data_IF_015505079464
#
_entry.id   IF_015505079464
#
_cell.length_a   1.000
_cell.length_b   1.000
_cell.length_c   1.000
_cell.angle_alpha   90.00
_cell.angle_beta   90.00
_cell.angle_gamma   90.00
#
_symmetry.space_group_name_H-M   'P 1'
#
loop_
_entity.id
_entity.type
_entity.pdbx_description
1 polymer ?
#
# COMPACT_ATOMS: atom_id res chain seq x y z
N UNK A 1 -1.31 12.93 14.28
CA UNK A 1 -1.50 12.03 13.31
C UNK A 1 -2.24 11.51 13.43
N UNK A 2 -3.49 11.36 11.87
CA UNK A 2 -4.28 10.99 12.17
C UNK A 2 -4.80 9.32 11.63
N UNK A 3 -5.39 8.49 12.51
CA UNK A 3 -5.16 6.87 12.03
C UNK A 3 -6.47 6.51 11.31
N UNK A 4 -6.49 5.61 10.19
CA UNK A 4 -7.67 5.52 9.77
C UNK A 4 -7.91 3.34 10.07
N UNK A 5 -9.06 3.20 10.39
CA UNK A 5 -8.98 2.17 11.06
C UNK A 5 -9.89 1.19 10.09
N UNK A 6 -8.84 0.37 9.14
CA UNK A 6 -9.89 -0.74 8.28
C UNK A 6 -11.15 -1.19 8.71
N UNK A 7 -11.97 -1.67 7.74
CA UNK A 7 -12.95 -2.54 8.06
C UNK A 7 -12.74 -3.75 7.43
N UNK A 8 -11.84 -3.76 6.15
CA UNK A 8 -11.01 -5.36 6.03
C UNK A 8 -9.74 -5.69 7.09
N UNK A 9 -10.19 -7.11 7.52
CA UNK A 9 -9.19 -7.82 8.34
C UNK A 9 -8.14 -8.03 7.63
N UNK A 10 -7.12 -8.03 8.25
CA UNK A 10 -5.49 -8.42 7.69
C UNK A 10 -5.89 -10.41 7.28
N UNK A 11 -5.14 -10.33 5.72
CA UNK A 11 -5.15 -11.88 5.34
C UNK A 11 -4.63 -13.19 6.47
N UNK A 12 -5.65 -13.94 6.94
CA UNK A 12 -4.76 -15.41 7.12
C UNK A 12 -3.90 -16.02 6.46
N UNK A 13 -3.37 -17.33 7.77
CA UNK A 13 -2.28 -17.19 6.76
C UNK A 13 -0.60 -17.72 7.44
N UNK A 14 -0.14 -18.57 7.37
CA UNK A 14 1.44 -18.11 8.09
C UNK A 14 2.17 -18.52 6.69
N UNK A 15 1.70 -19.27 5.73
CA UNK A 15 2.89 -19.43 4.50
C UNK A 15 2.54 -18.47 3.35
N UNK A 16 3.52 -18.33 3.18
CA UNK A 16 3.71 -17.13 1.73
C UNK A 16 2.54 -17.58 0.62
N UNK A 17 2.80 -18.72 0.09
CA UNK A 17 1.69 -19.36 -0.87
C UNK A 17 0.36 -18.59 -0.87
N UNK A 18 -0.57 -19.08 0.50
CA UNK A 18 -1.21 -19.26 0.95
C UNK A 18 -1.62 -17.70 1.14
N UNK A 19 -1.15 -16.61 1.49
CA UNK A 19 -1.44 -15.42 1.51
C UNK A 19 -0.90 -14.40 -0.07
N UNK A 20 0.03 -15.34 -0.55
CA UNK A 20 -0.02 -14.23 -1.83
C UNK A 20 -1.31 -15.14 -3.11
N UNK A 21 -1.76 -15.80 -2.90
CA UNK A 21 -2.83 -15.91 -3.50
C UNK A 21 -4.63 -15.31 -2.77
N UNK A 22 -4.36 -15.03 -2.06
CA UNK A 22 -5.55 -14.07 -1.37
C UNK A 22 -5.37 -12.82 -2.14
N UNK A 23 -4.26 -11.97 -1.84
CA UNK A 23 -3.48 -10.93 -2.36
C UNK A 23 -3.77 -10.70 -3.38
N UNK A 24 -3.38 -11.81 -4.55
CA UNK A 24 -2.97 -12.02 -5.90
C UNK A 24 -4.72 -11.84 -6.34
N UNK A 25 -5.16 -12.18 -5.64
CA UNK A 25 -6.70 -12.66 -5.92
C UNK A 25 -7.46 -11.25 -6.26
N UNK A 26 -6.75 -10.44 -4.97
CA UNK A 26 -8.00 -9.06 -5.01
C UNK A 26 -7.28 -8.03 -6.32
N UNK A 27 -5.82 -8.09 -6.28
CA UNK A 27 -4.92 -8.02 -7.27
C UNK A 27 -5.54 -7.88 -8.89
N UNK A 28 -5.90 -8.68 -8.69
CA UNK A 28 -5.80 -9.16 -10.19
C UNK A 28 -7.63 -9.01 -10.59
N UNK A 29 -8.84 -9.19 -9.42
CA UNK A 29 -9.60 -7.99 -9.75
C UNK A 29 -9.40 -6.34 -10.00
N UNK A 30 -8.86 -5.60 -9.29
CA UNK A 30 -8.01 -4.60 -9.38
C UNK A 30 -7.81 -4.32 -10.82
N UNK A 31 -6.95 -5.58 -11.60
CA UNK A 31 -6.13 -4.78 -12.68
C UNK A 31 -7.17 -5.22 -13.65
N UNK A 32 -7.91 -6.21 -13.29
CA UNK A 32 -9.55 -6.95 -14.04
C UNK A 32 -9.94 -5.60 -14.96
N UNK A 33 -9.98 -4.47 -14.07
CA UNK A 33 -10.99 -2.85 -13.68
C UNK A 33 -10.27 -1.96 -14.36
N UNK A 34 -9.22 -2.36 -14.91
CA UNK A 34 -7.95 -1.36 -15.21
C UNK A 34 -7.45 -1.95 -16.79
N UNK A 35 -7.63 -0.66 -17.78
CA UNK A 35 -6.88 -0.99 -19.62
C UNK A 35 -5.71 -1.44 -19.10
N UNK A 36 -4.45 -0.63 -18.50
CA UNK A 36 -3.00 -0.49 -18.93
C UNK A 36 -2.74 -0.83 -17.56
N UNK A 37 -2.24 0.19 -17.05
CA UNK A 37 -1.63 -0.02 -15.53
C UNK A 37 -2.34 -0.37 -14.38
N UNK A 38 -2.18 -0.97 -13.89
CA UNK A 38 -3.41 -1.53 -12.45
C UNK A 38 -3.26 -0.23 -11.46
N UNK A 39 -4.67 0.73 -10.93
CA UNK A 39 -4.51 1.56 -10.35
C UNK A 39 -5.94 1.63 -9.69
N UNK A 40 -5.63 2.21 -8.35
CA UNK A 40 -6.86 2.44 -7.32
C UNK A 40 -6.76 4.03 -7.58
N UNK A 41 -8.28 4.80 -7.18
CA UNK A 41 -8.29 6.34 -6.83
C UNK A 41 -8.27 6.85 -5.62
N UNK A 42 -7.23 7.75 -4.59
CA UNK A 42 -7.20 7.66 -3.31
C UNK A 42 -7.94 9.01 -3.08
N UNK A 43 -8.80 8.49 -2.08
CA UNK A 43 -9.20 9.74 -0.80
C UNK A 43 -9.34 11.15 -1.19
N UNK A 44 -7.96 10.44 -0.17
CA UNK A 44 -6.91 12.09 0.11
C UNK A 44 -6.76 12.85 -1.06
N UNK A 45 -5.97 12.27 -2.11
CA UNK A 45 -5.46 12.98 -3.33
C UNK A 45 -6.55 13.09 -4.36
N UNK A 46 -7.96 13.71 -4.15
CA UNK A 46 -8.82 13.92 -4.41
C UNK A 46 -9.56 13.08 -5.83
N UNK A 47 -8.98 11.24 -5.70
CA UNK A 47 -9.33 10.35 -6.30
C UNK A 47 -8.41 10.04 -7.51
N UNK A 48 -7.54 11.13 -7.61
CA UNK A 48 -6.17 10.74 -8.00
C UNK A 48 -5.82 9.30 -8.25
N UNK A 49 -4.69 9.01 -8.98
CA UNK A 49 -4.24 7.42 -9.47
C UNK A 49 -3.32 7.18 -8.58
N UNK A 50 -3.44 6.44 -7.75
CA UNK A 50 -2.58 5.84 -6.86
C UNK A 50 -2.13 4.12 -8.17
N UNK A 51 -0.57 4.11 -8.69
CA UNK A 51 -0.50 2.94 -9.21
C UNK A 51 0.00 1.72 -8.56
N UNK A 52 -0.32 0.39 -8.99
CA UNK A 52 -0.01 -0.79 -8.14
C UNK A 52 0.86 -1.74 -8.54
N UNK A 53 1.62 -1.12 -9.51
CA UNK A 53 2.48 -1.86 -10.72
C UNK A 53 4.04 -2.18 -9.52
N UNK A 54 4.53 -1.25 -8.65
CA UNK A 54 5.71 -1.77 -8.07
C UNK A 54 5.57 -2.13 -6.98
N UNK A 55 4.71 -2.28 -6.03
CA UNK A 55 4.56 -3.08 -4.93
C UNK A 55 4.86 -4.30 -4.88
N UNK A 56 4.52 -5.16 -5.99
CA UNK A 56 5.04 -6.50 -6.46
C UNK A 56 7.03 -6.62 -6.06
N UNK A 57 7.01 -6.12 -7.11
CA UNK A 57 8.57 -5.74 -7.54
C UNK A 57 9.39 -5.46 -6.04
N UNK A 58 9.06 -4.40 -5.43
CA UNK A 58 9.62 -4.32 -3.61
C UNK A 58 9.05 -5.08 -2.96
N UNK A 59 8.13 -5.65 -2.82
CA UNK A 59 7.88 -6.82 -2.43
C UNK A 59 9.21 -8.00 -2.40
N UNK A 60 9.37 -8.68 -3.36
CA UNK A 60 9.94 -9.37 -3.51
C UNK A 60 12.11 -9.03 -3.37
N UNK A 61 12.09 -7.62 -3.95
CA UNK A 61 13.33 -7.21 -3.07
C UNK A 61 13.56 -7.46 -2.00
N UNK A 62 12.70 -7.51 -0.77
CA UNK A 62 12.95 -7.84 0.50
C UNK A 62 13.32 -9.24 0.61
N UNK A 63 15.11 -9.79 1.22
CA UNK A 63 15.58 -11.12 1.54
C UNK A 63 14.63 -11.67 2.17
N UNK A 64 13.88 -11.27 3.42
CA UNK A 64 13.44 -12.10 4.26
C UNK A 64 11.83 -12.65 4.16
N UNK A 65 11.88 -13.74 4.05
CA UNK A 65 10.14 -14.46 3.90
C UNK A 65 9.11 -14.01 4.47
N UNK A 66 9.68 -13.85 5.80
CA UNK A 66 8.31 -13.77 7.53
C UNK A 66 8.60 -12.34 6.71
N UNK A 67 8.81 -11.37 6.56
CA UNK A 67 8.75 -9.98 6.11
C UNK A 67 7.44 -9.89 4.92
N UNK A 68 7.89 -10.38 4.03
CA UNK A 68 7.41 -10.95 2.75
C UNK A 68 5.92 -10.81 2.87
N UNK A 69 5.39 -11.72 3.93
CA UNK A 69 4.59 -12.38 4.46
C UNK A 69 3.79 -11.30 5.29
N UNK A 70 4.37 -10.65 6.14
CA UNK A 70 3.69 -9.68 7.43
C UNK A 70 3.28 -8.55 6.25
N UNK A 71 3.62 -8.29 5.52
CA UNK A 71 3.89 -7.05 4.56
C UNK A 71 2.45 -7.50 3.92
N UNK A 72 2.51 -8.51 3.36
CA UNK A 72 1.56 -9.13 2.11
C UNK A 72 0.48 -9.40 2.92
N UNK A 73 -0.06 -9.62 4.15
CA UNK A 73 -1.02 -9.84 5.46
C UNK A 73 -2.26 -8.12 4.92
N UNK A 74 -1.22 -7.30 4.94
CA UNK A 74 -1.67 -5.94 5.06
C UNK A 74 -2.33 -5.61 3.39
N UNK A 75 -2.27 -6.32 2.44
CA UNK A 75 -2.19 -6.03 1.83
C UNK A 75 -3.88 -4.99 1.23
N UNK A 76 -4.79 -5.59 1.92
CA UNK A 76 -6.64 -5.90 1.33
C UNK A 76 -6.48 -4.26 1.96
N UNK A 77 -6.47 -4.60 3.69
CA UNK A 77 -5.62 -3.10 4.58
C UNK A 77 -5.19 -1.97 3.87
N UNK A 78 -4.16 -1.77 2.93
CA UNK A 78 -3.51 -1.05 2.52
C UNK A 78 -4.00 -0.37 1.53
N UNK A 79 -5.14 -1.42 0.81
CA UNK A 79 -5.92 -1.11 -0.84
C UNK A 79 -7.52 0.20 -0.20
N UNK A 80 -7.97 -0.97 1.15
CA UNK A 80 -9.26 -0.03 1.87
C UNK A 80 -8.58 1.41 1.98
N UNK A 81 -7.44 1.50 2.88
CA UNK A 81 -7.02 2.36 3.92
C UNK A 81 -6.51 3.54 2.27
N UNK A 82 -5.70 3.67 1.05
CA UNK A 82 -5.94 4.52 0.50
C UNK A 82 -7.32 4.61 -0.21
N UNK A 83 -7.85 3.86 -0.72
CA UNK A 83 -9.39 4.06 -1.28
C UNK A 83 -10.12 5.40 -0.82
N UNK A 84 -10.43 4.94 0.83
CA UNK A 84 -11.41 5.56 1.72
C UNK A 84 -10.83 6.86 2.49
N UNK A 85 -9.42 6.57 3.12
CA UNK A 85 -8.79 7.90 3.75
C UNK A 85 -8.55 9.09 3.30
N UNK A 86 -9.63 10.41 4.32
CA UNK A 86 -9.34 11.41 3.84
C UNK A 86 -8.00 12.15 4.55
N UNK A 87 -7.44 10.85 5.43
CA UNK A 87 -6.51 11.50 6.33
C UNK A 87 -5.14 12.29 5.75
N UNK A 88 -4.76 13.13 6.34
CA UNK A 88 -3.20 13.57 6.24
C UNK A 88 -2.06 12.40 6.40
N UNK A 89 -1.59 12.41 5.22
CA UNK A 89 -0.27 11.33 5.14
C UNK A 89 0.80 12.23 6.14
N UNK A 90 1.73 11.70 6.36
CA UNK A 90 2.97 12.02 6.86
C UNK A 90 4.14 12.26 5.33
N UNK A 91 4.05 13.38 5.13
CA UNK A 91 4.67 13.67 3.64
C UNK A 91 6.00 13.83 4.22
N UNK A 92 6.96 13.06 3.09
CA UNK A 92 8.88 13.54 3.64
C UNK A 92 9.12 13.85 2.13
N UNK A 93 10.45 14.25 1.83
CA UNK A 93 11.04 14.51 0.46
C UNK A 93 11.80 13.16 0.44
N UNK A 94 12.32 12.18 -0.60
CA UNK A 94 13.18 11.23 -0.52
C UNK A 94 14.86 11.69 -0.51
N UNK A 95 15.50 11.00 0.75
CA UNK A 95 16.86 11.78 0.88
C UNK A 95 17.11 11.21 -0.42
N UNK A 96 17.19 10.02 -0.93
CA UNK A 96 17.80 9.59 -1.98
C UNK A 96 17.70 10.17 -3.79
N UNK A 97 16.17 10.55 -3.44
CA UNK A 97 16.38 11.64 -4.84
C UNK A 97 14.88 12.78 -4.67
N UNK A 98 15.58 13.92 -4.89
CA UNK A 98 14.81 15.22 -4.46
C UNK A 98 13.56 15.72 -5.38
N UNK A 99 13.67 14.71 -6.26
CA UNK A 99 12.37 14.65 -7.50
C UNK A 99 11.18 14.29 -6.51
N UNK A 100 11.49 13.04 -5.47
CA UNK A 100 10.36 12.53 -5.31
C UNK A 100 9.55 12.91 -3.60
N UNK A 101 8.52 12.55 -3.83
CA UNK A 101 7.76 12.87 -1.80
C UNK A 101 7.16 11.62 -1.62
N UNK A 102 7.62 10.83 -0.54
CA UNK A 102 7.24 9.72 0.56
C UNK A 102 5.79 9.83 0.81
N UNK A 103 4.75 9.68 1.10
CA UNK A 103 4.02 10.18 1.86
C UNK A 103 3.20 8.85 2.35
N UNK A 104 3.42 8.92 3.86
CA UNK A 104 2.87 7.43 4.81
C UNK A 104 1.78 7.90 5.43
N UNK A 105 0.61 6.93 4.69
CA UNK A 105 -0.77 7.00 5.52
C UNK A 105 -0.83 5.78 6.46
N UNK A 106 -1.17 6.28 7.48
CA UNK A 106 -1.01 5.15 8.94
C UNK A 106 -3.06 4.59 8.90
N UNK A 107 -2.89 3.34 9.33
CA UNK A 107 -3.75 2.82 9.24
C UNK A 107 -3.70 1.59 10.62
N UNK A 108 -5.06 1.40 11.12
CA UNK A 108 -4.98 0.39 12.01
C UNK A 108 -5.98 -0.86 11.71
N UNK A 109 -5.50 -1.84 11.48
CA UNK A 109 -6.08 -2.94 10.94
C UNK A 109 -5.87 -4.26 12.88
N UNK A 110 -7.12 -5.04 12.94
CA UNK A 110 -7.06 -5.93 14.31
C UNK A 110 -6.38 -5.24 15.63
N UNK A 111 -6.30 -3.92 16.00
CA UNK A 111 -5.61 -2.84 16.89
C UNK A 111 -4.16 -3.19 16.32
N UNK A 112 -3.57 -3.31 15.50
CA UNK A 112 -1.91 -3.62 15.28
C UNK A 112 -1.99 -2.30 14.34
N UNK A 113 -1.33 -1.11 14.34
CA UNK A 113 -1.02 0.30 13.45
C UNK A 113 -0.28 -0.55 12.64
N UNK A 114 0.01 0.32 11.05
CA UNK A 114 0.14 -0.40 10.03
C UNK A 114 0.10 1.24 9.40
N UNK A 115 1.40 1.24 8.13
CA UNK A 115 1.49 1.91 7.40
C UNK A 115 1.65 1.70 6.20
N UNK A 116 1.01 2.68 4.82
CA UNK A 116 1.31 2.66 3.44
C UNK A 116 2.06 3.69 3.15
N UNK A 117 3.09 3.19 2.19
CA UNK A 117 3.78 4.46 1.63
C UNK A 117 3.39 4.30 0.30
N UNK A 118 3.58 5.75 -0.23
CA UNK A 118 3.14 5.87 -1.51
C UNK A 118 4.37 7.07 -1.80
N UNK A 119 4.53 6.50 -3.15
CA UNK A 119 5.59 7.90 -3.97
C UNK A 119 4.92 8.35 -4.93
N UNK A 120 5.54 9.78 -4.80
CA UNK A 120 5.14 10.94 -5.79
C UNK A 120 6.23 11.45 -6.37
N UNK A 121 6.00 11.65 -7.66
CA UNK A 121 7.16 11.98 -8.38
C UNK A 121 6.57 13.35 -8.60
N UNK A 122 7.68 14.81 -8.18
CA UNK A 122 7.24 15.96 -8.31
C UNK A 122 6.64 16.54 -9.54
N UNK A 123 7.87 15.97 -10.26
CA UNK A 123 7.47 16.63 -12.06
C UNK A 123 6.34 15.72 -12.67
N UNK A 124 5.43 14.74 -12.63
CA UNK A 124 4.91 13.87 -13.13
C UNK A 124 3.34 14.08 -12.20
N UNK A 125 3.76 14.88 -11.10
CA UNK A 125 2.44 14.27 -10.26
C UNK A 125 1.98 13.05 -9.76
N UNK A 126 2.93 11.65 -10.62
CA UNK A 126 2.32 10.64 -10.46
C UNK A 126 2.90 9.78 -9.07
N UNK A 127 1.35 8.96 -8.85
CA UNK A 127 1.86 8.30 -7.24
C UNK A 127 1.57 6.95 -7.56
N UNK A 128 3.05 6.21 -6.36
CA UNK A 128 3.05 5.40 -7.24
C UNK A 128 2.68 4.30 -5.61
N UNK A 129 2.18 3.51 -5.06
CA UNK A 129 1.92 2.03 -4.27
C UNK A 129 3.39 1.76 -4.14
N UNK A 130 4.20 1.75 -3.13
CA UNK A 130 5.85 1.34 -3.17
C UNK A 130 5.14 0.17 -1.78
N UNK A 131 4.76 0.08 -0.91
CA UNK A 131 4.83 -1.05 0.42
C UNK A 131 3.73 -0.41 0.97
N UNK A 132 3.52 -1.52 2.33
CA UNK A 132 2.88 -1.79 3.07
C UNK A 132 3.19 -2.22 4.23
N UNK A 133 3.54 -2.10 5.30
CA UNK A 133 4.30 -2.71 6.85
C UNK A 133 3.80 -2.33 7.72
N UNK A 134 3.54 -3.23 8.93
CA UNK A 134 3.36 -2.88 10.22
C UNK A 134 4.45 -2.23 11.28
N UNK A 135 3.95 -1.83 12.12
CA UNK A 135 4.66 -0.98 13.26
C UNK A 135 5.39 -1.98 14.50
N UNK A 136 6.33 -2.36 13.77
CA UNK A 136 7.42 -3.04 14.91
C UNK A 136 7.22 -2.10 16.01
N UNK A 137 6.40 -2.09 17.38
CA UNK A 137 6.45 -2.09 18.38
C UNK A 137 6.74 -3.35 19.19
#
# INVERSE_FOLDING_TARGET
MKVYKTKTKKFSGSDFHEVRKKAFGLYSQLKKKTKRRPYIRSAYFNKEKIFLDVFWSHLFEKPNWRDRVRRLKYFGCAIELIQNSHFEPKSKENPNNFSEILHRFYGTADNELFYVQIKENKRTGQKIFMSVFPDEK
#
